data_IF_078074900024
#
_entry.id   IF_078074900024
#
_cell.length_a   1.000
_cell.length_b   1.000
_cell.length_c   1.000
_cell.angle_alpha   90.00
_cell.angle_beta   90.00
_cell.angle_gamma   90.00
#
_symmetry.space_group_name_H-M   'P 1'
#
loop_
_entity.id
_entity.type
_entity.pdbx_description
1 polymer ?
#
# COMPACT_ATOMS: atom_id res chain seq x y z
N UNK A 1 -24.40 -10.48 -1.87
CA UNK A 1 -24.37 -9.68 -3.02
C UNK A 1 -23.33 -8.27 -2.72
N UNK A 2 -23.84 -6.99 -1.88
CA UNK A 2 -23.68 -5.58 -1.51
C UNK A 2 -22.09 -5.57 -1.01
N UNK A 3 -21.81 -6.42 0.06
CA UNK A 3 -20.93 -6.66 0.40
C UNK A 3 -19.38 -7.32 0.09
N UNK A 4 -19.70 -8.31 -0.87
CA UNK A 4 -18.83 -9.23 -1.78
C UNK A 4 -18.66 -8.09 -3.00
N UNK A 5 -19.21 -7.84 -3.62
CA UNK A 5 -18.98 -6.37 -4.51
C UNK A 5 -18.13 -5.09 -3.56
N UNK A 6 -18.14 -4.88 -2.55
CA UNK A 6 -17.40 -3.92 -1.88
C UNK A 6 -16.30 -4.45 -1.18
N UNK A 7 -15.73 -5.50 -1.34
CA UNK A 7 -14.95 -6.17 -1.08
C UNK A 7 -13.58 -6.10 -2.04
N UNK A 8 -14.20 -6.66 -3.41
CA UNK A 8 -13.97 -6.69 -4.85
C UNK A 8 -13.41 -4.96 -5.19
N UNK A 9 -14.50 -4.28 -5.11
CA UNK A 9 -13.94 -2.98 -5.16
C UNK A 9 -13.09 -2.47 -4.42
N UNK A 10 -13.05 -2.48 -3.15
CA UNK A 10 -11.84 -2.26 -2.29
C UNK A 10 -10.39 -2.98 -3.00
N UNK A 11 -10.19 -4.24 -3.27
CA UNK A 11 -9.11 -4.83 -3.54
C UNK A 11 -8.52 -4.15 -4.87
N UNK A 12 -9.64 -3.99 -5.92
CA UNK A 12 -9.06 -3.28 -6.87
C UNK A 12 -8.73 -1.99 -7.18
N UNK A 13 -9.14 -1.15 -6.15
CA UNK A 13 -8.78 0.05 -5.99
C UNK A 13 -7.44 0.03 -5.03
N UNK A 14 -7.28 -1.01 -4.12
CA UNK A 14 -6.17 -1.16 -3.75
C UNK A 14 -4.95 -1.25 -4.40
N UNK A 15 -5.16 -2.43 -5.78
CA UNK A 15 -4.52 -2.57 -6.53
C UNK A 15 -3.86 -1.51 -7.74
N UNK A 16 -5.05 -1.29 -7.81
CA UNK A 16 -4.83 -0.10 -8.97
C UNK A 16 -3.40 1.23 -8.01
N UNK A 17 -4.27 1.17 -7.14
CA UNK A 17 -3.37 2.42 -6.27
C UNK A 17 -1.86 2.03 -5.84
N UNK A 18 -1.73 0.86 -5.61
CA UNK A 18 -0.76 0.39 -5.67
C UNK A 18 0.49 0.28 -7.12
N UNK A 19 -0.40 0.23 -8.23
CA UNK A 19 0.65 0.13 -9.46
C UNK A 19 0.97 1.26 -9.77
N UNK A 20 -0.14 2.43 -9.50
CA UNK A 20 0.31 3.96 -9.99
C UNK A 20 1.18 4.66 -8.70
N UNK A 21 1.30 4.13 -7.66
CA UNK A 21 2.42 4.33 -6.72
C UNK A 21 3.47 3.50 -7.04
N UNK A 22 3.97 2.36 -7.44
CA UNK A 22 5.06 1.67 -8.00
C UNK A 22 5.45 3.00 -9.13
N UNK A 23 4.69 2.86 -10.09
CA UNK A 23 5.43 3.68 -11.54
C UNK A 23 5.84 5.09 -10.73
N UNK A 24 5.03 5.73 -9.65
CA UNK A 24 5.57 7.10 -9.59
C UNK A 24 6.88 6.81 -8.79
N UNK A 25 6.69 5.63 -7.65
CA UNK A 25 8.24 5.59 -6.96
C UNK A 25 9.22 5.29 -7.97
N UNK A 26 9.14 4.14 -9.13
CA UNK A 26 10.14 4.00 -10.34
C UNK A 26 10.35 4.77 -10.90
N UNK A 27 9.45 5.67 -11.64
CA UNK A 27 10.19 7.05 -12.15
C UNK A 27 10.81 7.98 -11.22
N UNK A 28 10.30 8.33 -10.45
CA UNK A 28 11.04 9.38 -9.17
C UNK A 28 12.77 8.59 -8.65
N UNK A 29 12.43 7.25 -8.80
CA UNK A 29 13.58 6.34 -8.34
C UNK A 29 14.66 7.02 -7.92
N UNK A 30 15.55 8.13 -8.59
CA UNK A 30 16.92 8.65 -8.26
C UNK A 30 16.46 10.03 -7.26
N UNK A 31 15.58 10.47 -7.58
CA UNK A 31 15.14 11.72 -6.44
C UNK A 31 14.63 11.20 -5.18
N UNK A 32 13.90 10.29 -5.25
CA UNK A 32 13.17 9.51 -4.04
C UNK A 32 15.01 8.89 -3.24
N UNK A 33 15.93 8.27 -3.65
CA UNK A 33 17.09 7.48 -3.26
C UNK A 33 18.03 9.05 -2.64
N UNK A 34 18.02 10.01 -3.25
CA UNK A 34 18.78 10.82 -2.92
C UNK A 34 18.34 11.65 -1.65
N UNK A 35 16.82 12.16 -1.21
CA UNK A 35 16.00 12.40 -0.67
C UNK A 35 15.78 11.59 0.40
N UNK A 36 15.42 10.38 0.66
CA UNK A 36 16.15 9.77 1.46
C UNK A 36 16.90 9.03 2.17
N UNK A 37 18.39 9.16 1.83
CA UNK A 37 19.73 8.71 2.09
C UNK A 37 19.78 7.10 1.64
N UNK A 38 19.37 6.74 0.60
CA UNK A 38 19.23 5.31 0.12
C UNK A 38 19.66 5.33 -0.92
N UNK A 39 20.25 3.94 -1.29
CA UNK A 39 20.38 3.41 -2.67
C UNK A 39 19.42 3.38 -3.59
N UNK A 40 19.64 3.78 -5.18
CA UNK A 40 18.63 3.52 -6.00
C UNK A 40 18.12 2.77 -6.14
N UNK A 41 18.69 1.65 -6.28
CA UNK A 41 18.41 -0.13 -6.23
C UNK A 41 17.61 -0.60 -5.00
N UNK A 42 17.42 0.08 -4.01
CA UNK A 42 16.65 0.08 -2.85
C UNK A 42 14.90 0.57 -3.05
N UNK A 43 14.80 1.49 -3.74
CA UNK A 43 14.52 2.27 -3.81
C UNK A 43 13.34 1.82 -5.20
N UNK A 44 14.16 1.42 -6.37
CA UNK A 44 13.53 0.62 -7.30
C UNK A 44 13.24 -0.75 -6.91
N UNK A 45 13.73 -1.54 -6.19
CA UNK A 45 13.34 -2.68 -6.12
C UNK A 45 12.15 -2.71 -4.78
N UNK A 46 12.11 -1.43 -4.08
CA UNK A 46 10.49 -0.74 -3.16
C UNK A 46 9.27 -1.05 -4.91
N UNK A 47 9.67 -0.13 -5.48
CA UNK A 47 8.72 -0.28 -6.74
C UNK A 47 8.43 -1.21 -7.54
N UNK A 48 9.51 -2.57 -7.73
CA UNK A 48 9.43 -3.68 -8.32
C UNK A 48 7.94 -4.35 -7.44
N UNK A 49 8.51 -4.37 -6.04
CA UNK A 49 8.08 -5.45 -5.18
C UNK A 49 6.18 -5.07 -4.99
N UNK A 50 6.01 -3.58 -5.13
CA UNK A 50 5.12 -2.79 -4.83
C UNK A 50 4.19 -3.08 -6.16
N UNK A 51 4.48 -3.11 -7.63
CA UNK A 51 4.06 -3.62 -8.57
C UNK A 51 3.78 -5.06 -8.63
N UNK A 52 4.59 -6.10 -8.33
CA UNK A 52 4.61 -7.42 -8.40
C UNK A 52 3.36 -7.73 -7.49
N UNK A 53 3.18 -6.73 -6.18
CA UNK A 53 1.83 -7.06 -5.42
C UNK A 53 0.55 -6.78 -6.04
N UNK A 54 0.84 -5.61 -6.52
CA UNK A 54 -0.01 -4.99 -7.47
C UNK A 54 -0.98 -6.01 -8.25
N UNK A 55 -0.12 -6.70 -9.24
CA UNK A 55 0.07 -7.90 -9.84
C UNK A 55 -1.04 -9.07 -8.90
N UNK A 56 -0.46 -9.57 -7.97
CA UNK A 56 -1.00 -10.52 -7.14
C UNK A 56 -2.29 -10.38 -6.47
N UNK A 57 -2.87 -9.01 -6.06
CA UNK A 57 -3.95 -8.95 -5.83
C UNK A 57 -5.42 -9.09 -7.09
N UNK A 58 -4.83 -8.21 -8.39
CA UNK A 58 -5.76 -8.23 -9.63
C UNK A 58 -5.41 -10.04 -9.61
N UNK A 59 -5.03 -10.79 -9.41
CA UNK A 59 -5.33 -12.10 -9.84
C UNK A 59 -6.04 -12.83 -8.41
N UNK A 60 -5.98 -12.61 -7.00
CA UNK A 60 -6.32 -13.11 -6.27
C UNK A 60 -7.97 -12.70 -6.30
N UNK A 61 -8.20 -11.33 -6.47
CA UNK A 61 -9.79 -11.08 -6.51
C UNK A 61 -10.54 -12.09 -7.74
N UNK A 62 -9.90 -12.62 -8.54
CA UNK A 62 -10.54 -13.74 -9.32
C UNK A 62 -10.43 -15.10 -9.15
N UNK A 63 -9.08 -15.63 -8.17
CA UNK A 63 -9.43 -16.68 -8.43
C UNK A 63 -9.39 -17.27 -6.66
N UNK A 64 -8.99 -16.43 -5.33
CA UNK A 64 -9.14 -16.38 -4.03
C UNK A 64 -10.35 -16.34 -3.21
N UNK A 65 -10.62 -16.76 -2.24
CA UNK A 65 -11.34 -16.25 -0.69
C UNK A 65 -11.77 -15.00 -0.67
N UNK A 66 -12.09 -14.02 -0.90
CA UNK A 66 -12.13 -12.34 -0.63
C UNK A 66 -11.78 -12.00 0.45
N UNK A 67 -12.55 -12.89 1.70
CA UNK A 67 -11.54 -12.57 3.26
C UNK A 67 -10.27 -13.46 3.03
N UNK A 68 -9.71 -13.83 2.95
CA UNK A 68 -8.33 -14.55 2.98
C UNK A 68 -7.49 -13.11 2.09
N UNK A 69 -7.60 -12.90 0.97
CA UNK A 69 -7.03 -11.42 0.54
C UNK A 69 -7.63 -10.61 1.09
N UNK A 70 -8.37 -9.85 1.17
CA UNK A 70 -8.53 -8.54 2.52
C UNK A 70 -7.94 -8.97 3.60
N UNK A 71 -7.63 -9.91 4.50
CA UNK A 71 -6.67 -10.00 5.41
C UNK A 71 -5.29 -10.27 5.12
N UNK A 72 -4.84 -10.36 4.11
CA UNK A 72 -3.63 -10.04 3.80
C UNK A 72 -3.03 -9.14 3.30
N UNK A 73 -3.97 -7.84 2.90
CA UNK A 73 -3.59 -7.21 2.41
C UNK A 73 -3.36 -5.99 3.71
N UNK A 74 -4.62 -5.88 4.65
CA UNK A 74 -4.94 -5.70 5.60
C UNK A 74 -3.79 -5.84 6.70
N UNK A 75 -3.18 -6.65 6.57
CA UNK A 75 -2.28 -7.38 7.17
C UNK A 75 -0.44 -5.97 6.59
N UNK A 76 -0.51 -6.48 5.66
CA UNK A 76 0.72 -5.90 4.61
C UNK A 76 0.61 -3.95 4.66
N UNK A 77 -0.65 -3.62 4.82
CA UNK A 77 -1.24 -2.14 4.68
C UNK A 77 -0.47 -1.91 6.11
N UNK A 78 -1.20 -2.46 7.29
CA UNK A 78 -0.33 -2.32 8.53
C UNK A 78 1.06 -2.01 9.13
N UNK A 79 1.83 -3.58 8.27
CA UNK A 79 3.33 -2.92 8.21
C UNK A 79 3.74 -1.78 7.48
N UNK A 80 3.22 -1.69 6.69
CA UNK A 80 3.69 -0.51 5.91
C UNK A 80 3.33 0.81 6.39
N UNK A 81 2.36 0.94 7.07
CA UNK A 81 1.68 2.42 8.10
C UNK A 81 3.33 2.43 8.96
N UNK A 82 3.51 1.45 9.88
CA UNK A 82 4.05 1.06 10.69
C UNK A 82 5.68 2.13 10.42
N UNK A 83 6.48 0.93 9.35
CA UNK A 83 7.66 1.41 8.53
C UNK A 83 8.11 2.31 8.08
N UNK A 84 6.52 3.32 7.22
CA UNK A 84 6.55 4.22 7.27
C UNK A 84 6.37 5.92 7.83
N UNK A 85 5.60 5.28 8.94
CA UNK A 85 5.30 6.06 9.78
C UNK A 85 6.59 6.22 10.71
N UNK A 86 7.23 5.23 10.82
CA UNK A 86 8.52 4.84 11.87
C UNK A 86 9.82 5.71 11.04
N UNK A 87 10.00 5.89 10.03
CA UNK A 87 11.18 6.27 8.96
C UNK A 87 10.62 7.74 9.09
N UNK A 88 9.15 8.31 8.60
CA UNK A 88 8.80 9.27 9.08
C UNK A 88 9.36 10.35 10.25
N UNK A 89 9.16 9.81 11.60
CA UNK A 89 9.81 10.34 12.85
C UNK A 89 11.27 10.25 12.91
N UNK A 90 11.63 9.28 12.44
CA UNK A 90 13.19 8.92 12.95
C UNK A 90 13.97 10.37 11.71
N UNK A 91 13.01 11.10 11.01
CA UNK A 91 14.09 12.25 10.25
C UNK A 91 13.81 13.46 10.79
N UNK A 92 14.23 14.71 10.45
CA UNK A 92 13.82 15.78 10.87
C UNK A 92 13.01 16.41 9.95
N UNK A 93 11.98 17.60 10.92
CA UNK A 93 10.34 17.82 10.23
C UNK A 93 10.97 18.78 8.46
N UNK A 94 10.86 18.05 7.50
CA UNK A 94 11.16 18.88 6.07
C UNK A 94 9.67 17.95 4.82
N UNK A 95 9.95 18.18 3.88
CA UNK A 95 9.43 18.37 2.96
C UNK A 95 8.77 16.78 2.70
N UNK A 96 10.20 15.93 3.30
CA UNK A 96 10.00 13.84 2.71
C UNK A 96 9.59 13.59 4.11
N UNK A 97 9.90 14.12 5.37
CA UNK A 97 8.90 13.61 6.27
C UNK A 97 7.40 13.80 6.44
N UNK A 98 7.06 15.06 5.97
CA UNK A 98 5.87 14.94 5.79
C UNK A 98 4.85 14.19 4.39
N UNK A 99 5.67 14.17 3.34
CA UNK A 99 5.04 13.11 2.36
C UNK A 99 5.19 11.87 2.84
N UNK A 100 6.26 10.92 3.53
CA UNK A 100 6.19 10.12 4.24
C UNK A 100 4.97 10.03 5.25
N UNK A 101 4.31 10.64 6.13
CA UNK A 101 3.15 11.24 7.01
C UNK A 101 2.16 10.82 6.04
N UNK A 102 2.00 11.59 4.62
CA UNK A 102 1.20 11.43 3.92
C UNK A 102 0.72 10.25 3.30
N UNK A 103 1.81 9.55 3.00
CA UNK A 103 1.43 8.26 2.63
C UNK A 103 1.03 7.13 3.70
N UNK A 104 1.53 7.15 4.88
CA UNK A 104 1.06 6.22 5.73
C UNK A 104 -0.37 6.66 6.23
N UNK A 105 -0.86 7.90 6.36
CA UNK A 105 -2.05 8.11 6.52
C UNK A 105 -3.07 8.09 5.32
N UNK A 106 -2.80 7.76 4.12
CA UNK A 106 -3.24 7.32 2.96
C UNK A 106 -3.12 5.84 3.20
N UNK A 107 -2.53 5.11 3.40
CA UNK A 107 -2.29 3.50 3.75
C UNK A 107 -3.47 3.20 4.69
N UNK A 108 -2.98 4.02 5.79
CA UNK A 108 -3.87 3.74 6.95
C UNK A 108 -5.52 4.09 6.75
N UNK A 109 -5.76 4.85 5.88
CA UNK A 109 -7.06 5.11 5.66
C UNK A 109 -7.46 3.98 4.71
N UNK A 110 -6.75 3.51 3.48
CA UNK A 110 -7.04 1.81 2.90
C UNK A 110 -7.02 0.53 4.06
N UNK A 111 -6.43 0.74 4.79
CA UNK A 111 -6.37 -0.75 5.69
C UNK A 111 -7.89 -0.22 7.01
N UNK A 112 -8.07 0.96 7.11
CA UNK A 112 -9.29 0.87 7.79
C UNK A 112 -10.48 1.00 6.83
N UNK A 113 -10.49 0.66 5.63
CA UNK A 113 -11.51 1.01 4.53
C UNK A 113 -11.67 -0.96 5.01
N UNK A 114 -10.36 -1.67 4.74
CA UNK A 114 -10.09 -2.90 4.40
C UNK A 114 -11.19 -3.96 5.46
N UNK A 115 -10.28 -3.15 7.28
CA UNK A 115 -11.15 -3.41 7.97
C UNK A 115 -12.66 -3.32 8.48
N UNK A 116 -13.36 -2.39 7.69
CA UNK A 116 -14.57 -2.11 7.86
C UNK A 116 -15.77 -3.06 6.79
N UNK A 117 -14.61 -3.44 6.00
CA UNK A 117 -15.21 -4.53 4.39
C UNK A 117 -15.33 -5.85 5.41
N UNK A 118 -13.93 -6.25 6.01
CA UNK A 118 -13.90 -7.30 6.95
C UNK A 118 -14.95 -7.50 8.10
N UNK A 119 -15.27 -6.75 8.78
CA UNK A 119 -16.20 -6.81 9.73
C UNK A 119 -17.72 -6.56 9.67
N UNK A 120 -18.22 -6.15 8.42
CA UNK A 120 -19.72 -6.10 7.91
C UNK A 120 -19.50 -7.63 7.36
N UNK A 121 -18.48 -7.78 6.82
CA UNK A 121 -18.52 -9.57 5.89
C UNK A 121 -18.95 -10.91 6.96
N UNK A 122 -18.47 -10.41 8.38
CA UNK A 122 -18.48 -11.67 9.12
C UNK A 122 -19.90 -11.88 10.15
N UNK A 123 -20.61 -10.96 10.10
CA UNK A 123 -22.01 -10.52 10.17
C UNK A 123 -22.96 -11.36 9.08
#
# INVERSE_FOLDING_TARGET
>A
MRLEESGSVCLRVDAAYCAVAAACVGVFASPLSAALEVSAGFVAGAAVLTAGWAGLLLLAVSRLPLRASLLSVLAVNIVVVVLVSGLAVTRPIDAVSVLLLAVAAEVAAFAGWQAAVLRTSAH
#
